data_IF_221027911813
#
_entry.id   IF_221027911813
#
_cell.length_a   1.000
_cell.length_b   1.000
_cell.length_c   1.000
_cell.angle_alpha   90.00
_cell.angle_beta   90.00
_cell.angle_gamma   90.00
#
_symmetry.space_group_name_H-M   'P 1'
#
loop_
_entity.id
_entity.type
_entity.pdbx_description
1 polymer ?
#
# COMPACT_ATOMS: atom_id res chain seq x y z
N UNK A 1 46.06 -42.50 -21.94
CA UNK A 1 45.50 -42.76 -23.20
C UNK A 1 44.05 -42.77 -22.40
N UNK A 2 43.35 -41.75 -21.55
CA UNK A 2 42.49 -40.39 -22.46
C UNK A 2 41.26 -40.84 -23.00
N UNK A 3 40.17 -40.96 -22.15
CA UNK A 3 39.05 -39.69 -22.66
C UNK A 3 37.98 -40.06 -21.56
N UNK A 4 37.55 -38.44 -21.44
CA UNK A 4 36.51 -37.73 -20.18
C UNK A 4 35.50 -38.36 -21.77
N UNK A 5 34.03 -38.36 -20.99
CA UNK A 5 32.72 -37.91 -21.07
C UNK A 5 32.19 -37.47 -20.15
N UNK A 6 32.26 -36.33 -19.12
CA UNK A 6 31.65 -35.10 -18.64
C UNK A 6 30.76 -34.33 -19.76
N UNK A 7 29.14 -34.72 -19.71
CA UNK A 7 28.28 -34.01 -20.25
C UNK A 7 27.53 -33.24 -19.35
N UNK A 8 27.69 -32.37 -18.75
CA UNK A 8 26.91 -31.20 -18.26
C UNK A 8 25.94 -30.77 -19.25
N UNK A 9 25.22 -30.30 -19.72
CA UNK A 9 24.04 -29.51 -20.45
C UNK A 9 24.22 -28.37 -19.45
N UNK A 10 24.88 -27.66 -19.60
CA UNK A 10 24.70 -25.87 -19.16
C UNK A 10 23.45 -25.08 -19.87
N UNK A 11 22.14 -25.37 -18.95
CA UNK A 11 21.31 -24.27 -19.12
C UNK A 11 21.84 -23.21 -20.11
N UNK A 12 22.18 -22.51 -21.20
CA UNK A 12 22.41 -21.48 -21.49
C UNK A 12 21.15 -20.44 -21.07
N UNK A 13 21.65 -19.28 -19.98
CA UNK A 13 20.60 -18.53 -19.90
C UNK A 13 20.40 -17.68 -21.33
N UNK A 14 19.52 -17.47 -21.82
CA UNK A 14 19.01 -17.34 -22.77
C UNK A 14 18.66 -15.64 -23.06
N UNK A 15 19.60 -15.15 -23.83
CA UNK A 15 20.03 -13.48 -23.81
C UNK A 15 18.59 -12.87 -24.11
N UNK A 16 17.89 -12.53 -23.85
CA UNK A 16 16.89 -11.17 -24.04
C UNK A 16 17.22 -10.54 -25.46
N UNK A 17 16.21 -10.18 -26.56
CA UNK A 17 16.47 -9.35 -27.25
C UNK A 17 16.74 -7.90 -26.51
N UNK A 18 17.86 -7.21 -27.12
CA UNK A 18 18.12 -5.87 -26.54
C UNK A 18 17.31 -4.57 -26.34
N UNK A 19 16.23 -4.34 -27.12
CA UNK A 19 15.66 -3.48 -26.90
C UNK A 19 14.53 -3.34 -26.14
N UNK A 20 13.58 -4.70 -25.77
CA UNK A 20 12.41 -4.96 -24.73
C UNK A 20 13.05 -4.86 -23.31
N UNK A 21 14.15 -5.26 -23.18
CA UNK A 21 15.13 -5.38 -21.92
C UNK A 21 15.77 -4.02 -21.59
N UNK A 22 16.05 -3.25 -22.34
CA UNK A 22 16.67 -1.54 -22.38
C UNK A 22 15.60 -0.34 -22.28
N UNK A 23 14.07 -1.24 -22.48
CA UNK A 23 13.00 -0.24 -22.13
C UNK A 23 12.45 -0.64 -20.68
N UNK A 24 12.02 -1.90 -20.70
CA UNK A 24 12.18 -2.26 -19.48
C UNK A 24 13.01 -1.68 -17.81
N UNK A 25 14.44 -1.67 -18.25
CA UNK A 25 15.48 -1.14 -17.80
C UNK A 25 15.49 -0.14 -17.34
N UNK A 26 14.66 1.00 -17.99
CA UNK A 26 14.25 2.58 -18.28
C UNK A 26 13.11 2.97 -17.28
N UNK A 27 12.16 1.79 -17.24
CA UNK A 27 10.60 2.15 -16.89
C UNK A 27 11.36 1.31 -14.98
N UNK A 28 11.71 0.64 -15.33
CA UNK A 28 12.34 0.29 -13.15
C UNK A 28 12.76 1.18 -13.05
N UNK A 29 13.80 2.06 -13.33
CA UNK A 29 14.81 3.12 -13.28
C UNK A 29 13.27 4.46 -12.93
N UNK A 30 12.73 4.79 -13.79
CA UNK A 30 11.29 5.60 -13.31
C UNK A 30 10.67 5.37 -12.33
N UNK A 31 10.25 3.83 -11.75
CA UNK A 31 9.16 3.25 -11.35
C UNK A 31 9.43 3.43 -9.40
N UNK A 32 11.02 3.30 -9.54
CA UNK A 32 11.52 3.75 -8.10
C UNK A 32 11.51 5.52 -8.39
N UNK A 33 11.82 6.11 -8.67
CA UNK A 33 11.72 8.03 -8.73
C UNK A 33 10.39 8.63 -7.82
N UNK A 34 9.30 7.93 -8.82
CA UNK A 34 7.57 8.52 -8.64
C UNK A 34 7.33 8.70 -6.83
N UNK A 35 7.17 9.50 -6.52
CA UNK A 35 6.42 9.36 -5.24
C UNK A 35 4.92 8.75 -4.74
N UNK A 36 5.16 7.75 -4.25
CA UNK A 36 3.50 6.95 -4.16
C UNK A 36 2.52 7.10 -4.39
N UNK A 37 1.67 7.16 -5.36
CA UNK A 37 0.37 7.17 -6.00
C UNK A 37 -0.13 6.04 -5.17
N UNK A 38 0.57 5.34 -4.33
CA UNK A 38 -0.53 3.79 -4.30
C UNK A 38 0.03 2.80 -5.09
N UNK A 39 1.26 2.56 -6.10
CA UNK A 39 1.55 1.84 -7.00
C UNK A 39 2.61 1.31 -6.96
N UNK A 40 3.22 0.38 -6.92
CA UNK A 40 4.39 -0.10 -6.96
C UNK A 40 4.71 -0.91 -7.93
N UNK A 41 6.06 -1.37 -8.16
CA UNK A 41 5.82 -2.36 -9.33
C UNK A 41 7.74 -2.37 -9.82
N UNK A 42 7.95 -3.94 -9.44
CA UNK A 42 9.34 -4.19 -9.87
C UNK A 42 9.26 -5.28 -10.26
N UNK A 43 10.65 -5.67 -11.26
CA UNK A 43 11.03 -7.19 -11.72
C UNK A 43 10.94 -8.61 -10.41
N UNK A 44 10.40 -8.87 -10.82
CA UNK A 44 10.18 -10.23 -10.14
C UNK A 44 11.86 -11.05 -9.71
N UNK A 45 12.63 -11.12 -10.96
CA UNK A 45 14.06 -11.28 -10.06
C UNK A 45 15.05 -10.28 -11.31
N UNK A 46 16.02 -9.88 -10.77
CA UNK A 46 16.83 -8.71 -10.91
C UNK A 46 17.40 -8.76 -12.41
N UNK A 47 17.75 -10.14 -12.81
CA UNK A 47 18.07 -11.11 -14.35
C UNK A 47 16.82 -11.15 -14.99
N UNK A 48 15.30 -11.28 -14.85
CA UNK A 48 14.60 -11.56 -15.68
C UNK A 48 13.64 -9.96 -15.42
N UNK A 49 13.54 -9.36 -16.46
CA UNK A 49 12.69 -8.31 -16.82
C UNK A 49 11.69 -8.22 -17.71
N UNK A 50 11.42 -9.68 -17.75
CA UNK A 50 10.12 -9.56 -18.74
C UNK A 50 9.12 -10.48 -17.94
N UNK A 51 9.14 -10.34 -16.41
CA UNK A 51 8.46 -10.55 -15.44
C UNK A 51 8.55 -9.58 -14.33
N UNK A 52 7.10 -8.88 -14.01
CA UNK A 52 7.00 -8.42 -13.09
C UNK A 52 5.85 -8.42 -12.18
N UNK A 53 5.92 -8.14 -10.74
CA UNK A 53 5.06 -7.62 -10.23
C UNK A 53 4.63 -6.64 -9.40
N UNK A 54 3.38 -6.15 -9.49
CA UNK A 54 3.21 -4.88 -8.92
C UNK A 54 2.01 -5.12 -7.91
N UNK A 55 1.85 -4.05 -6.91
CA UNK A 55 0.78 -3.90 -5.65
C UNK A 55 0.40 -2.49 -5.86
N UNK A 56 -0.96 -2.60 -6.04
CA UNK A 56 -1.93 -1.38 -5.99
C UNK A 56 -2.35 -1.13 -4.76
N UNK A 57 -2.29 0.03 -4.39
CA UNK A 57 -3.16 0.06 -2.64
C UNK A 57 -4.94 0.79 -3.57
N UNK A 58 -5.59 -0.20 -2.93
CA UNK A 58 -6.80 0.71 -3.16
C UNK A 58 -7.00 2.10 -2.85
N UNK A 59 -7.55 2.52 -3.88
CA UNK A 59 -8.16 3.94 -3.44
C UNK A 59 -8.91 4.21 -2.19
N UNK A 60 -8.58 5.45 -1.14
CA UNK A 60 -9.39 5.76 -0.70
C UNK A 60 -10.74 6.25 -0.73
N UNK A 61 -11.95 6.12 0.18
CA UNK A 61 -13.35 6.28 -0.41
C UNK A 61 -13.54 5.76 -0.97
N UNK A 62 -13.15 4.23 -1.44
CA UNK A 62 -13.43 3.51 -2.24
C UNK A 62 -14.17 2.43 -2.01
N UNK A 63 -14.88 1.37 -2.10
CA UNK A 63 -14.97 0.02 -1.38
C UNK A 63 -13.86 -1.10 -1.18
N UNK A 64 -12.33 -0.81 -1.99
CA UNK A 64 -11.25 -1.32 -2.05
C UNK A 64 -10.40 -0.26 -1.28
N UNK A 65 -11.09 0.59 0.07
CA UNK A 65 -9.54 1.24 0.71
C UNK A 65 -9.01 0.81 1.21
N UNK A 66 -7.48 1.09 0.76
CA UNK A 66 -6.34 0.74 1.58
C UNK A 66 -6.12 -0.92 1.13
N UNK A 67 -7.07 -1.34 0.63
CA UNK A 67 -6.69 -2.71 0.41
C UNK A 67 -5.28 -3.56 -0.39
N UNK A 68 -4.77 -4.06 0.00
CA UNK A 68 -3.70 -4.55 -0.83
C UNK A 68 -3.46 -5.38 -2.54
N UNK A 69 -3.22 -5.37 -3.78
CA UNK A 69 -4.49 -5.78 -4.89
C UNK A 69 -2.93 -6.22 -5.54
N UNK A 70 -2.38 -7.07 -5.60
CA UNK A 70 -1.19 -7.22 -5.80
C UNK A 70 -1.94 -8.37 -7.34
N UNK A 71 -0.91 -7.80 -8.56
CA UNK A 71 -0.44 -7.96 -9.96
C UNK A 71 0.53 -8.65 -10.85
N UNK A 72 0.52 -9.29 -11.68
CA UNK A 72 1.86 -9.92 -12.44
C UNK A 72 1.72 -9.53 -13.60
N UNK A 73 2.67 -9.42 -14.09
CA UNK A 73 3.27 -8.76 -15.51
C UNK A 73 4.02 -9.67 -16.21
N UNK A 74 3.63 -10.16 -17.34
CA UNK A 74 4.52 -10.24 -18.65
C UNK A 74 4.74 -9.90 -19.68
N UNK A 75 5.80 -9.82 -20.05
CA UNK A 75 5.97 -9.13 -21.10
C UNK A 75 6.68 -9.67 -22.64
N UNK A 76 6.29 -9.86 -23.70
CA UNK A 76 7.11 -10.53 -24.83
C UNK A 76 8.53 -10.04 -25.23
N UNK A 77 9.33 -10.54 -26.21
CA UNK A 77 10.74 -9.91 -26.62
C UNK A 77 10.39 -8.40 -27.53
N UNK A 78 9.26 -8.30 -27.70
CA UNK A 78 8.44 -7.34 -28.61
C UNK A 78 7.99 -6.69 -28.19
N UNK A 79 8.34 -6.08 -26.80
CA UNK A 79 8.02 -4.63 -25.87
C UNK A 79 8.87 -4.05 -26.02
N UNK A 80 7.97 -2.56 -26.79
CA UNK A 80 7.33 -2.03 -26.08
C UNK A 80 5.58 -2.16 -27.27
N UNK A 81 6.07 -2.86 -28.42
CA UNK A 81 5.30 -3.04 -29.81
C UNK A 81 3.92 -3.60 -29.61
N UNK A 82 4.22 -5.06 -28.46
CA UNK A 82 2.99 -5.67 -27.60
C UNK A 82 2.52 -5.10 -26.45
N UNK A 83 1.23 -5.18 -25.80
CA UNK A 83 1.13 -4.99 -24.63
C UNK A 83 1.75 -6.17 -24.28
N UNK A 84 1.94 -6.05 -22.55
CA UNK A 84 2.12 -6.58 -21.50
C UNK A 84 0.98 -7.36 -21.43
N UNK A 85 0.81 -9.02 -21.01
CA UNK A 85 -0.42 -9.81 -20.16
C UNK A 85 -0.16 -9.42 -18.69
N UNK A 86 -1.11 -8.67 -17.97
CA UNK A 86 -1.23 -8.68 -16.53
C UNK A 86 -3.15 -9.46 -15.94
N UNK A 87 -2.52 -10.18 -14.69
CA UNK A 87 -3.08 -10.93 -14.51
C UNK A 87 -3.40 -10.45 -12.82
N UNK A 88 -4.79 -9.79 -12.43
CA UNK A 88 -4.54 -9.78 -10.42
C UNK A 88 -4.63 -11.32 -9.55
N UNK A 89 -3.60 -11.39 -8.98
CA UNK A 89 -3.38 -12.71 -8.11
C UNK A 89 -4.01 -12.54 -6.78
N UNK A 90 -4.17 -11.39 -6.32
CA UNK A 90 -5.20 -11.26 -4.98
C UNK A 90 -6.20 -11.55 -5.04
N UNK A 91 -7.29 -12.82 -5.27
CA UNK A 91 -8.43 -13.21 -5.88
C UNK A 91 -8.94 -14.43 -5.02
N UNK A 92 -8.33 -14.81 -3.88
CA UNK A 92 -8.55 -15.55 -2.89
C UNK A 92 -8.92 -17.30 -3.13
N UNK A 93 -7.83 -17.43 -3.95
CA UNK A 93 -8.20 -18.59 -4.85
C UNK A 93 -8.36 -18.94 -5.93
N UNK A 94 -9.22 -17.84 -7.17
CA UNK A 94 -10.04 -17.47 -7.49
C UNK A 94 -11.69 -17.87 -7.34
N UNK A 95 -11.82 -17.24 -5.99
CA UNK A 95 -13.16 -17.20 -5.88
C UNK A 95 -14.01 -15.68 -6.13
N UNK A 96 -13.05 -14.88 -5.80
CA UNK A 96 -13.14 -13.47 -6.12
C UNK A 96 -13.34 -12.76 -6.51
N UNK A 97 -14.37 -11.90 -7.50
CA UNK A 97 -14.49 -11.15 -8.65
C UNK A 97 -14.68 -9.62 -8.09
N UNK A 98 -13.28 -9.25 -7.71
CA UNK A 98 -13.01 -7.64 -7.22
C UNK A 98 -13.65 -6.53 -7.74
N UNK A 99 -14.23 -6.87 -9.15
CA UNK A 99 -14.73 -5.47 -10.21
C UNK A 99 -15.43 -6.73 -11.21
N UNK A 100 -16.12 -5.74 -12.08
CA UNK A 100 -16.66 -6.21 -13.80
C UNK A 100 -15.53 -6.54 -14.24
N UNK A 101 -14.35 -5.38 -13.99
CA UNK A 101 -13.59 -5.62 -14.91
C UNK A 101 -11.99 -6.24 -14.62
N UNK A 102 -12.14 -6.91 -13.20
CA UNK A 102 -11.06 -7.92 -12.65
C UNK A 102 -11.51 -9.18 -11.88
N UNK A 103 -11.53 -9.95 -12.71
CA UNK A 103 -12.26 -11.74 -12.69
C UNK A 103 -11.36 -12.15 -11.55
N UNK A 104 -12.27 -13.34 -11.31
CA UNK A 104 -12.16 -14.37 -10.60
C UNK A 104 -10.86 -14.70 -10.91
N UNK A 105 -10.76 -15.35 -12.08
CA UNK A 105 -9.55 -16.07 -12.73
C UNK A 105 -8.21 -15.63 -12.94
N UNK A 106 -7.95 -14.35 -12.48
CA UNK A 106 -7.34 -13.34 -12.38
C UNK A 106 -7.29 -12.46 -13.52
N UNK A 107 -7.96 -12.43 -14.63
CA UNK A 107 -8.01 -11.82 -15.82
C UNK A 107 -8.21 -10.14 -15.47
N UNK A 108 -7.65 -9.16 -16.23
CA UNK A 108 -7.74 -7.85 -16.41
C UNK A 108 -8.58 -7.56 -17.51
N UNK A 109 -9.54 -6.89 -17.43
CA UNK A 109 -10.31 -6.37 -18.77
C UNK A 109 -9.95 -4.38 -19.07
N UNK A 110 -8.78 -4.57 -19.49
CA UNK A 110 -8.72 -3.01 -20.22
C UNK A 110 -8.30 -2.67 -22.13
N UNK A 111 -8.98 -1.97 -22.31
CA UNK A 111 -8.62 -1.89 -23.85
C UNK A 111 -7.18 -1.28 -23.99
N UNK A 112 -6.54 -0.51 -23.15
CA UNK A 112 -4.63 -0.78 -23.31
C UNK A 112 -4.43 -1.89 -23.54
N UNK A 113 -4.80 -2.86 -22.62
CA UNK A 113 -4.24 -4.38 -22.61
C UNK A 113 -4.99 -5.36 -23.95
N UNK A 114 -5.75 -4.95 -24.90
CA UNK A 114 -6.26 -5.24 -25.54
C UNK A 114 -7.61 -6.77 -25.25
N UNK A 115 -7.87 -6.43 -23.84
CA UNK A 115 -8.74 -7.61 -23.11
C UNK A 115 -10.14 -6.77 -23.23
N UNK A 116 -10.80 -5.54 -23.02
CA UNK A 116 -11.36 -4.98 -23.65
C UNK A 116 -12.00 -3.88 -24.48
N UNK A 117 -12.69 -3.20 -25.23
CA UNK A 117 -13.14 -2.37 -26.36
C UNK A 117 -12.24 -1.05 -25.77
N UNK A 118 -12.38 -0.61 -26.94
CA UNK A 118 -12.09 0.98 -27.03
C UNK A 118 -11.58 1.56 -27.88
N UNK A 119 -11.90 2.82 -28.26
CA UNK A 119 -11.99 3.57 -29.61
C UNK A 119 -10.18 3.50 -29.92
N UNK A 120 -9.20 3.67 -31.06
CA UNK A 120 -8.44 3.50 -31.66
C UNK A 120 -7.22 3.85 -31.02
N UNK A 121 -7.94 5.78 -30.11
CA UNK A 121 -6.90 6.01 -29.64
C UNK A 121 -6.54 5.74 -28.06
N UNK A 122 -7.75 4.52 -27.68
CA UNK A 122 -7.36 4.18 -26.15
C UNK A 122 -7.16 3.04 -26.19
N UNK A 123 -6.45 2.78 -27.20
CA UNK A 123 -5.98 0.73 -27.78
C UNK A 123 -4.18 0.92 -26.95
N UNK A 124 -3.60 -0.46 -27.07
CA UNK A 124 -2.16 -0.07 -26.30
C UNK A 124 -1.23 0.32 -27.53
N UNK A 125 -0.25 1.59 -26.88
CA UNK A 125 0.68 2.32 -27.85
C UNK A 125 1.95 1.95 -26.84
N UNK A 126 2.96 2.07 -27.85
CA UNK A 126 4.30 2.17 -27.18
C UNK A 126 4.81 2.96 -26.17
N UNK A 127 3.94 4.04 -26.21
CA UNK A 127 3.88 5.44 -25.66
C UNK A 127 3.41 5.37 -24.69
N UNK A 128 2.86 4.16 -24.03
CA UNK A 128 2.43 3.86 -22.48
C UNK A 128 3.54 2.90 -21.79
N UNK A 129 3.02 3.30 -20.66
CA UNK A 129 3.91 2.54 -19.33
C UNK A 129 3.39 1.42 -18.86
N UNK A 130 4.05 0.76 -17.87
CA UNK A 130 3.79 0.02 -17.05
C UNK A 130 2.48 0.86 -16.13
N UNK A 131 3.31 2.29 -15.67
CA UNK A 131 2.70 3.17 -14.61
C UNK A 131 1.47 3.42 -14.96
N UNK A 132 1.52 3.89 -16.57
CA UNK A 132 0.01 3.95 -16.92
C UNK A 132 -1.02 3.19 -17.34
N UNK A 133 -0.18 1.47 -17.29
CA UNK A 133 -1.78 0.65 -17.03
C UNK A 133 -1.77 0.56 -15.45
N UNK A 134 -0.97 0.66 -14.54
CA UNK A 134 -1.40 0.29 -12.86
C UNK A 134 -2.23 1.61 -12.46
N UNK A 135 -2.19 2.99 -13.48
CA UNK A 135 -3.16 4.14 -12.88
C UNK A 135 -4.36 3.75 -13.73
N UNK A 136 -4.35 3.15 -14.89
CA UNK A 136 -5.91 2.63 -15.40
C UNK A 136 -6.53 1.85 -14.23
N UNK A 137 -5.74 0.47 -14.40
CA UNK A 137 -6.10 -0.36 -12.93
C UNK A 137 -6.58 0.06 -11.67
N UNK A 138 -5.98 1.13 -11.05
CA UNK A 138 -6.52 1.98 -10.22
C UNK A 138 -7.73 2.64 -10.21
N UNK A 139 -8.00 3.38 -11.47
CA UNK A 139 -9.22 3.73 -11.82
C UNK A 139 -10.42 3.05 -11.78
N UNK A 140 -9.81 2.01 -12.05
CA UNK A 140 -11.39 0.71 -12.29
C UNK A 140 -12.11 0.71 -10.59
N UNK A 141 -11.01 1.08 -9.35
CA UNK A 141 -11.32 0.54 -8.10
C UNK A 141 -11.77 1.72 -7.77
N UNK A 142 -13.02 2.54 -8.45
CA UNK A 142 -13.55 3.54 -8.02
C UNK A 142 -15.03 3.56 -6.73
N UNK A 143 -15.68 4.14 -6.61
CA UNK A 143 -16.67 4.39 -5.15
C UNK A 143 -17.85 3.76 -6.02
N UNK A 144 -18.10 3.43 -7.31
CA UNK A 144 -19.44 2.88 -7.40
C UNK A 144 -18.80 2.20 -8.85
N UNK A 145 -17.79 0.83 -8.27
CA UNK A 145 -17.62 -0.37 -9.21
C UNK A 145 -18.78 -0.91 -10.18
N UNK A 146 -20.06 -1.24 -9.54
CA UNK A 146 -21.12 -1.86 -10.56
C UNK A 146 -21.41 -1.24 -11.30
N UNK A 147 -20.88 0.12 -11.64
CA UNK A 147 -21.10 0.51 -13.29
C UNK A 147 -20.11 0.52 -14.18
N UNK A 148 -19.11 0.12 -13.94
CA UNK A 148 -18.03 -0.82 -14.95
C UNK A 148 -18.16 -2.21 -15.47
N UNK A 149 -19.94 -2.44 -15.50
CA UNK A 149 -20.52 -3.50 -15.78
C UNK A 149 -20.94 -2.93 -17.37
N UNK A 150 -20.65 -3.18 -18.57
CA UNK A 150 -21.87 -2.78 -19.57
C UNK A 150 -23.14 -2.63 -19.49
N UNK A 151 -24.02 -2.25 -19.82
CA UNK A 151 -25.02 -1.54 -20.06
C UNK A 151 -25.86 -1.32 -18.13
N UNK A 152 -24.49 -0.67 -17.74
CA UNK A 152 -24.77 -1.02 -16.29
C UNK A 152 -24.21 1.06 -15.89
N UNK A 153 -23.95 1.27 -17.05
CA UNK A 153 -23.50 2.43 -16.69
C UNK A 153 -24.30 3.94 -16.05
N UNK A 154 -23.96 4.89 -15.69
CA UNK A 154 -24.54 5.85 -14.75
C UNK A 154 -25.69 6.69 -15.85
N UNK A 155 -25.34 6.93 -17.33
CA UNK A 155 -26.00 7.80 -18.27
C UNK A 155 -27.37 7.08 -18.55
N UNK A 156 -26.75 5.28 -18.76
CA UNK A 156 -27.72 4.38 -19.19
C UNK A 156 -29.29 4.64 -18.18
N UNK A 157 -29.00 4.91 -17.00
CA UNK A 157 -29.95 5.33 -15.91
C UNK A 157 -30.48 6.25 -16.11
N UNK A 158 -29.43 7.38 -16.14
CA UNK A 158 -30.39 9.11 -16.42
C UNK A 158 -31.55 8.74 -17.71
N UNK A 159 -31.37 7.96 -18.32
CA UNK A 159 -32.62 7.80 -19.78
C UNK A 159 -33.12 7.39 -19.81
N UNK A 160 -33.67 7.24 -18.00
CA UNK A 160 -35.01 5.87 -18.04
C UNK A 160 -34.79 5.01 -18.32
N UNK A 161 -33.88 4.05 -18.56
CA UNK A 161 -33.30 2.96 -18.39
C UNK A 161 -33.38 1.56 -17.52
N UNK A 162 -34.96 1.10 -17.81
CA UNK A 162 -35.66 0.00 -16.70
C UNK A 162 -34.61 -0.67 -16.54
N UNK A 163 -34.18 -1.16 -15.48
CA UNK A 163 -33.44 -2.23 -14.96
C UNK A 163 -34.04 -3.35 -15.72
N UNK A 164 -33.03 -4.21 -16.34
CA UNK A 164 -33.59 -4.80 -17.49
C UNK A 164 -34.54 -6.09 -16.82
N UNK A 165 -35.86 -6.24 -17.60
CA UNK A 165 -36.80 -7.53 -16.89
C UNK A 165 -36.20 -8.67 -17.08
N UNK A 166 -35.05 -8.89 -16.27
CA UNK A 166 -34.94 -10.58 -16.22
C UNK A 166 -35.77 -10.91 -14.81
N UNK A 167 -36.58 -11.70 -14.89
CA UNK A 167 -36.91 -12.89 -13.87
C UNK A 167 -36.65 -12.73 -12.43
N UNK A 168 -37.99 -11.95 -12.00
CA UNK A 168 -38.28 -12.66 -10.59
C UNK A 168 -38.04 -12.04 -9.04
N UNK A 169 -36.61 -10.77 -8.78
CA UNK A 169 -36.52 -10.52 -8.38
C UNK A 169 -37.34 -9.09 -7.99
N UNK A 170 -38.06 -8.73 -6.47
CA UNK A 170 -38.27 -7.55 -5.85
C UNK A 170 -37.74 -6.45 -6.37
N UNK A 171 -39.13 -4.99 -6.66
CA UNK A 171 -38.42 -3.82 -6.91
C UNK A 171 -36.86 -3.45 -6.17
N UNK A 172 -35.79 -3.93 -6.44
CA UNK A 172 -34.76 -3.23 -5.87
C UNK A 172 -34.27 -2.22 -6.47
N UNK A 173 -33.99 -0.95 -5.62
CA UNK A 173 -34.03 0.34 -6.49
C UNK A 173 -32.30 0.09 -7.09
N UNK A 174 -31.49 0.66 -7.99
CA UNK A 174 -30.43 0.63 -9.07
C UNK A 174 -29.74 1.02 -7.60
N UNK A 175 -30.27 2.17 -6.53
CA UNK A 175 -29.08 2.66 -5.64
C UNK A 175 -28.82 1.34 -4.49
N UNK A 176 -29.72 0.43 -4.37
CA UNK A 176 -29.79 -0.79 -3.41
C UNK A 176 -28.88 -2.15 -3.79
N UNK A 177 -28.77 -1.90 -5.36
CA UNK A 177 -27.72 -2.85 -5.80
C UNK A 177 -26.51 -2.64 -5.71
N UNK A 178 -26.03 -1.08 -6.05
CA UNK A 178 -24.60 -0.50 -6.14
C UNK A 178 -24.36 -0.15 -4.82
N UNK A 179 -25.50 -0.35 -3.70
CA UNK A 179 -24.78 -0.31 -1.97
C UNK A 179 -24.32 -2.06 -1.56
N UNK A 180 -25.62 -3.15 -2.50
CA UNK A 180 -25.28 -4.36 -1.64
C UNK A 180 -23.66 -4.50 -2.80
N UNK A 181 -23.43 -4.48 -3.73
CA UNK A 181 -22.34 -4.44 -4.06
C UNK A 181 -21.17 -3.67 -4.11
N UNK A 182 -21.56 -2.87 -3.47
CA UNK A 182 -20.22 -1.85 -2.81
C UNK A 182 -19.40 -2.66 -1.07
N UNK A 183 -20.58 -3.14 -0.32
CA UNK A 183 -20.30 -4.11 0.93
C UNK A 183 -19.95 -5.16 0.47
N UNK A 184 -19.98 -5.69 -0.21
CA UNK A 184 -19.70 -7.31 -0.74
C UNK A 184 -18.08 -7.03 -1.27
N UNK A 185 -17.77 -5.73 -1.95
CA UNK A 185 -16.32 -5.72 -2.18
C UNK A 185 -15.86 -5.00 -1.18
N UNK A 186 -16.40 -4.41 -0.09
CA UNK A 186 -15.83 -3.33 1.04
C UNK A 186 -15.49 -4.78 1.90
N UNK A 187 -16.12 -5.99 2.21
CA UNK A 187 -15.98 -7.33 2.70
C UNK A 187 -14.78 -8.09 2.25
N UNK A 188 -15.06 -8.15 1.29
CA UNK A 188 -13.92 -9.00 0.19
C UNK A 188 -12.31 -8.35 0.16
N UNK A 189 -12.72 -7.13 0.34
CA UNK A 189 -11.02 -6.22 0.40
C UNK A 189 -10.81 -6.50 1.86
N UNK A 190 -11.48 -6.16 2.52
CA UNK A 190 -10.75 -6.16 4.34
C UNK A 190 -10.57 -8.07 4.34
N UNK A 191 -11.48 -8.81 3.80
CA UNK A 191 -11.22 -10.05 4.54
C UNK A 191 -9.26 -11.13 3.40
N UNK A 192 -9.47 -10.42 2.34
CA UNK A 192 -8.62 -10.89 1.37
C UNK A 192 -7.43 -9.80 0.81
N UNK A 193 -7.90 -8.67 0.43
CA UNK A 193 -6.72 -7.76 0.04
C UNK A 193 -6.06 -7.50 1.15
N UNK A 194 -6.79 -7.28 2.42
CA UNK A 194 -6.04 -7.26 3.67
C UNK A 194 -5.58 -8.40 4.57
N UNK A 195 -6.32 -8.73 5.30
CA UNK A 195 -6.40 -9.79 6.03
C UNK A 195 -5.49 -11.25 5.34
N UNK A 196 -5.95 -11.54 4.58
CA UNK A 196 -5.31 -12.98 3.82
C UNK A 196 -4.33 -12.10 3.57
N UNK A 197 -3.49 -11.41 2.90
CA UNK A 197 -2.16 -10.85 2.20
C UNK A 197 -1.40 -10.86 3.82
N UNK A 198 -2.04 -10.19 4.49
CA UNK A 198 -0.77 -10.30 5.74
C UNK A 198 -0.75 -11.38 6.62
N UNK A 199 -1.85 -12.20 6.70
CA UNK A 199 -1.98 -13.53 7.43
C UNK A 199 -0.69 -14.44 6.59
N UNK A 200 -0.67 -14.21 5.11
CA UNK A 200 0.21 -15.04 4.24
C UNK A 200 1.89 -14.62 4.49
N UNK A 201 1.83 -13.20 4.94
CA UNK A 201 3.03 -12.81 5.18
C UNK A 201 3.83 -13.14 6.25
N UNK A 202 2.74 -13.70 7.44
CA UNK A 202 3.53 -13.92 8.68
C UNK A 202 3.67 -15.98 9.08
N UNK A 203 3.20 -16.60 7.32
CA UNK A 203 3.85 -17.84 7.31
C UNK A 203 4.98 -17.99 7.30
N UNK A 204 5.23 -19.21 7.09
CA UNK A 204 6.77 -19.62 6.82
C UNK A 204 7.08 -19.65 5.58
N UNK A 205 8.22 -19.40 4.94
CA UNK A 205 8.45 -19.18 3.56
C UNK A 205 7.82 -17.87 2.56
N UNK A 206 6.81 -17.19 2.97
CA UNK A 206 6.14 -15.88 2.86
C UNK A 206 7.15 -15.18 1.53
N UNK A 207 8.83 -15.21 2.37
CA UNK A 207 9.37 -14.00 1.82
C UNK A 207 9.68 -14.70 -0.20
N UNK A 208 9.53 -15.86 0.02
CA UNK A 208 9.36 -16.19 -1.63
C UNK A 208 8.02 -15.87 -2.09
N UNK A 209 7.37 -15.51 -1.97
CA UNK A 209 6.03 -15.22 -2.36
C UNK A 209 5.31 -14.18 -2.61
N UNK A 210 5.56 -13.19 -1.59
CA UNK A 210 5.69 -11.52 -1.72
C UNK A 210 6.77 -10.84 -2.10
N UNK A 211 5.71 -9.58 -3.39
CA UNK A 211 7.62 -9.08 -3.72
C UNK A 211 7.42 -7.51 -2.86
N UNK A 212 6.34 -7.29 -1.91
CA UNK A 212 6.22 -6.28 -1.40
C UNK A 212 5.69 -6.05 0.16
N UNK A 213 6.34 -6.82 1.14
CA UNK A 213 5.94 -7.37 2.06
C UNK A 213 6.37 -6.11 3.35
N UNK A 214 7.43 -4.78 2.98
CA UNK A 214 7.42 -4.05 3.92
C UNK A 214 6.68 -2.89 3.55
N UNK A 215 6.43 -3.16 1.96
CA UNK A 215 5.48 -1.41 1.87
C UNK A 215 4.13 -2.27 2.39
N UNK A 216 3.79 -3.72 2.44
CA UNK A 216 1.85 -4.17 2.83
C UNK A 216 2.24 -4.17 4.21
N UNK A 217 3.16 -4.28 4.75
CA UNK A 217 3.29 -3.98 6.57
C UNK A 217 3.34 -2.58 7.35
N UNK A 218 3.92 -1.71 6.34
CA UNK A 218 3.96 -0.47 6.63
C UNK A 218 2.75 0.55 6.75
N UNK A 219 1.81 0.10 5.08
CA UNK A 219 0.70 0.43 5.16
C UNK A 219 -0.22 0.02 6.04
N UNK A 220 -0.03 -0.93 6.43
CA UNK A 220 -1.33 -1.30 7.32
C UNK A 220 -0.88 -0.89 8.63
N UNK A 221 0.13 -0.57 9.01
CA UNK A 221 0.50 0.42 10.33
C UNK A 221 -0.55 1.38 10.57
N UNK A 222 -0.06 1.97 9.24
CA UNK A 222 -0.54 3.20 8.98
C UNK A 222 -2.47 3.29 8.66
N UNK A 223 -2.27 2.57 8.15
CA UNK A 223 -4.21 2.17 7.81
C UNK A 223 -5.27 1.65 8.59
N UNK A 224 -4.44 0.98 9.95
CA UNK A 224 -5.15 -0.29 11.01
C UNK A 224 -6.48 0.46 11.59
N UNK A 225 -6.10 1.85 11.73
CA UNK A 225 -7.91 2.60 12.30
C UNK A 225 -8.57 2.72 11.38
N UNK A 226 -8.32 2.82 10.36
CA UNK A 226 -9.31 3.09 8.96
C UNK A 226 -10.37 1.85 8.97
N UNK A 227 -9.01 0.46 8.96
CA UNK A 227 -9.61 -0.86 8.86
C UNK A 227 -10.89 -1.13 9.93
N UNK A 228 -10.61 -0.58 11.25
CA UNK A 228 -11.43 -0.90 11.66
C UNK A 228 -12.88 0.15 12.18
N UNK A 229 -12.73 0.87 11.36
CA UNK A 229 -13.55 1.80 11.26
C UNK A 229 -14.65 1.35 10.18
N UNK A 230 -13.89 0.72 9.00
CA UNK A 230 -14.90 0.16 7.92
C UNK A 230 -15.74 -0.99 8.83
N UNK A 231 -14.76 -2.19 9.59
CA UNK A 231 -15.48 -3.33 10.00
C UNK A 231 -16.52 -2.99 10.95
N UNK A 232 -16.17 -2.02 11.76
CA UNK A 232 -16.92 -1.13 13.19
C UNK A 232 -18.34 -0.48 12.22
N UNK A 233 -18.52 0.19 11.37
CA UNK A 233 -19.23 1.17 10.43
C UNK A 233 -20.31 -0.46 9.51
N UNK A 234 -19.93 -1.63 9.22
CA UNK A 234 -20.29 -2.64 8.93
C UNK A 234 -20.83 -3.67 9.63
N UNK A 235 -20.81 -3.93 10.75
CA UNK A 235 -20.87 -4.71 11.80
C UNK A 235 -22.11 -5.38 11.89
N UNK A 236 -23.27 -4.22 11.49
CA UNK A 236 -25.08 -4.93 11.34
C UNK A 236 -25.00 -5.47 10.16
N UNK A 237 -24.15 -5.69 8.74
CA UNK A 237 -24.33 -6.35 7.70
C UNK A 237 -24.05 -7.45 7.82
N UNK A 238 -25.30 -8.45 7.73
CA UNK A 238 -24.93 -10.07 7.73
C UNK A 238 -25.88 -11.15 6.60
N UNK A 239 -25.68 -12.37 6.61
CA UNK A 239 -26.18 -12.88 5.18
C UNK A 239 -25.19 -13.10 4.48
N UNK A 240 -25.97 -13.87 3.25
CA UNK A 240 -25.38 -13.89 2.39
C UNK A 240 -25.09 -12.78 1.18
N UNK A 241 -24.40 -12.64 0.35
CA UNK A 241 -24.08 -11.80 -0.74
C UNK A 241 -25.14 -12.18 -1.54
N UNK A 242 -25.77 -11.06 -1.83
CA UNK A 242 -26.37 -10.68 -2.97
C UNK A 242 -25.81 -11.09 -4.57
N UNK A 243 -26.36 -11.71 -5.20
CA UNK A 243 -25.73 -12.31 -6.43
C UNK A 243 -26.44 -10.98 -7.69
N UNK A 244 -25.22 -10.49 -8.29
CA UNK A 244 -25.53 -9.46 -8.83
C UNK A 244 -26.17 -9.87 -10.17
N UNK A 245 -26.51 -9.12 -11.17
CA UNK A 245 -27.27 -9.66 -12.11
C UNK A 245 -26.34 -10.11 -13.47
N UNK A 246 -25.05 -9.90 -13.23
CA UNK A 246 -24.61 -9.72 -14.03
C UNK A 246 -23.19 -11.47 -13.74
N UNK A 247 -23.81 -11.94 -12.38
CA UNK A 247 -22.93 -12.90 -11.84
C UNK A 247 -23.64 -14.14 -12.18
N UNK A 248 -23.52 -14.71 -13.48
CA UNK A 248 -23.74 -16.01 -13.62
C UNK A 248 -23.15 -17.32 -13.00
N UNK A 249 -23.13 -18.57 -13.63
CA UNK A 249 -22.95 -19.96 -12.94
C UNK A 249 -21.64 -20.04 -13.04
N UNK A 250 -20.62 -19.16 -14.13
CA UNK A 250 -19.17 -19.45 -14.74
C UNK A 250 -18.68 -18.30 -13.49
N UNK A 251 -19.02 -17.32 -13.60
CA UNK A 251 -18.35 -16.33 -12.75
C UNK A 251 -19.10 -15.50 -11.25
N UNK A 252 -19.76 -16.24 -10.66
CA UNK A 252 -20.93 -16.03 -8.86
C UNK A 252 -19.74 -15.65 -7.84
N UNK A 253 -19.91 -14.52 -7.50
CA UNK A 253 -19.11 -14.33 -6.18
C UNK A 253 -19.51 -14.66 -5.19
N UNK A 254 -20.02 -16.01 -4.19
CA UNK A 254 -21.26 -16.18 -3.36
C UNK A 254 -20.30 -16.58 -2.07
N UNK A 255 -21.02 -16.17 -0.84
CA UNK A 255 -19.98 -15.55 0.62
C UNK A 255 -21.28 -15.56 1.35
N UNK A 256 -20.35 -14.74 2.46
CA UNK A 256 -21.54 -14.28 3.52
C UNK A 256 -20.46 -13.12 4.16
N UNK A 257 -21.08 -12.29 5.14
CA UNK A 257 -20.64 -11.37 5.44
C UNK A 257 -20.21 -11.62 6.78
N UNK A 258 -19.29 -11.10 7.49
CA UNK A 258 -18.44 -11.70 8.70
C UNK A 258 -17.40 -10.38 9.17
N UNK A 259 -17.88 -8.85 9.10
CA UNK A 259 -17.07 -8.06 9.43
C UNK A 259 -16.28 -8.39 11.02
N UNK A 260 -17.55 -8.84 11.95
CA UNK A 260 -17.07 -9.19 13.33
C UNK A 260 -15.98 -9.85 13.29
N UNK A 261 -15.64 -11.02 12.39
CA UNK A 261 -14.30 -12.20 12.78
C UNK A 261 -13.51 -10.97 12.07
N UNK A 262 -13.79 -10.25 10.50
CA UNK A 262 -13.04 -9.92 10.40
C UNK A 262 -11.84 -8.21 11.34
N UNK A 263 -12.58 -7.87 12.09
CA UNK A 263 -12.26 -7.30 12.98
C UNK A 263 -10.78 -8.23 14.16
N UNK A 264 -11.37 -8.76 14.48
CA UNK A 264 -11.00 -9.87 15.29
C UNK A 264 -9.37 -10.35 14.38
N UNK A 265 -9.29 -10.77 13.31
CA UNK A 265 -8.23 -10.86 12.15
C UNK A 265 -6.92 -9.44 12.40
N UNK A 266 -8.05 -8.43 12.23
CA UNK A 266 -7.01 -7.34 12.14
C UNK A 266 -6.20 -7.08 13.38
N UNK A 267 -6.87 -7.32 14.22
CA UNK A 267 -6.13 -7.08 16.08
C UNK A 267 -5.27 -8.04 16.13
N UNK A 268 -5.72 -9.44 15.20
CA UNK A 268 -4.55 -10.30 15.76
C UNK A 268 -3.28 -10.06 14.73
N UNK A 269 -3.20 -9.50 13.43
CA UNK A 269 -2.60 -8.62 12.94
C UNK A 269 -1.59 -7.47 13.21
N UNK A 270 -1.84 -6.81 14.23
CA UNK A 270 -1.40 -5.74 14.55
C UNK A 270 -0.56 -5.92 15.78
N UNK A 271 -0.92 -6.87 16.92
CA UNK A 271 -0.23 -8.09 17.46
C UNK A 271 0.64 -8.53 17.04
N UNK A 272 0.53 -9.35 16.24
CA UNK A 272 1.97 -9.66 15.86
C UNK A 272 3.12 -8.69 15.02
N UNK A 273 2.75 -7.95 14.44
CA UNK A 273 3.77 -6.60 13.95
C UNK A 273 4.52 -5.90 15.24
N UNK A 274 3.10 -5.48 16.42
CA UNK A 274 3.89 -4.99 17.51
C UNK A 274 4.79 -6.39 18.25
N UNK A 275 4.57 -7.62 17.99
CA UNK A 275 5.72 -8.04 18.55
C UNK A 275 6.65 -8.68 17.99
N UNK A 276 6.66 -8.77 15.82
CA UNK A 276 7.84 -8.65 15.19
C UNK A 276 8.78 -7.42 15.90
N UNK A 277 8.20 -5.90 15.89
CA UNK A 277 8.93 -4.60 16.42
C UNK A 277 9.67 -4.70 17.55
N UNK A 278 9.19 -5.71 18.63
CA UNK A 278 9.71 -5.61 20.05
C UNK A 278 10.59 -6.41 19.84
N UNK A 279 10.62 -7.91 18.74
CA UNK A 279 11.63 -8.69 18.77
C UNK A 279 12.49 -8.13 18.24
N UNK A 280 12.99 -7.43 16.99
CA UNK A 280 13.91 -5.96 16.34
C UNK A 280 14.47 -5.68 17.68
N UNK A 281 13.90 -5.01 18.74
CA UNK A 281 14.12 -4.41 19.95
C UNK A 281 15.11 -5.07 20.76
N UNK A 282 14.65 -5.90 21.29
CA UNK A 282 15.22 -6.86 22.06
C UNK A 282 16.54 -7.76 21.46
N UNK A 283 16.47 -8.02 20.27
CA UNK A 283 17.70 -9.05 19.66
C UNK A 283 18.63 -7.51 19.31
N UNK A 284 18.22 -6.34 19.01
CA UNK A 284 18.96 -5.47 18.73
C UNK A 284 20.02 -4.76 20.14
N UNK A 285 19.24 -4.94 21.31
CA UNK A 285 20.09 -4.95 22.85
C UNK A 285 21.08 -6.26 23.05
N UNK A 286 20.31 -7.18 22.45
CA UNK A 286 21.42 -8.53 22.90
C UNK A 286 22.45 -8.36 21.99
N UNK A 287 22.63 -7.94 20.60
CA UNK A 287 23.76 -7.61 19.64
C UNK A 287 24.26 -6.12 20.32
N UNK A 288 23.87 -5.16 21.21
CA UNK A 288 24.59 -3.95 21.51
C UNK A 288 25.43 -4.69 22.66
N UNK A 289 25.12 -5.16 23.81
CA UNK A 289 25.32 -5.85 24.80
C UNK A 289 26.53 -6.92 24.74
N UNK A 290 26.45 -7.66 23.40
CA UNK A 290 27.68 -8.10 23.13
C UNK A 290 29.01 -7.51 22.50
N UNK A 291 28.69 -6.07 21.96
CA UNK A 291 29.79 -5.05 20.98
C UNK A 291 29.46 -4.88 19.82
N UNK A 292 29.84 -3.91 19.61
CA UNK A 292 29.38 -3.09 18.25
C UNK A 292 30.08 -3.40 16.74
N UNK A 293 30.92 -4.63 16.96
CA UNK A 293 31.93 -4.94 15.94
C UNK A 293 30.94 -6.03 14.72
N UNK A 294 29.56 -6.81 15.11
CA UNK A 294 29.27 -7.57 14.64
C UNK A 294 28.64 -6.68 12.91
N UNK A 295 28.51 -7.57 11.78
CA UNK A 295 27.99 -6.90 10.93
C UNK A 295 26.85 -6.54 10.48
N UNK A 296 25.65 -6.36 11.75
CA UNK A 296 24.48 -5.85 11.59
C UNK A 296 24.58 -4.33 12.24
N UNK A 297 25.43 -4.61 13.48
CA UNK A 297 25.69 -3.41 14.27
C UNK A 297 26.14 -2.24 13.30
N UNK A 298 27.31 -3.08 12.40
CA UNK A 298 28.58 -2.04 11.60
C UNK A 298 27.10 -1.76 10.49
N UNK A 299 25.96 -2.41 9.85
CA UNK A 299 25.35 -1.13 9.05
C UNK A 299 24.39 -0.08 9.78
N UNK A 300 24.34 -0.59 11.08
CA UNK A 300 23.43 0.72 12.07
C UNK A 300 24.31 1.97 11.60
N UNK A 301 25.62 1.50 12.14
CA UNK A 301 26.76 2.79 12.68
C UNK A 301 27.05 3.26 10.94
N UNK A 302 26.63 2.69 10.02
CA UNK A 302 27.23 3.30 8.44
C UNK A 302 25.74 4.13 8.31
N UNK A 303 24.50 3.44 8.97
CA UNK A 303 23.44 4.67 8.64
C UNK A 303 23.45 6.17 9.25
N UNK A 304 24.02 5.99 10.51
CA UNK A 304 24.78 7.28 11.77
C UNK A 304 25.24 7.71 11.40
N UNK A 305 26.51 7.52 10.51
CA UNK A 305 27.75 7.97 10.21
C UNK A 305 26.85 9.31 8.92
N UNK A 306 26.11 8.37 8.17
CA UNK A 306 25.83 8.93 6.73
C UNK A 306 24.59 9.86 7.41
N UNK A 307 23.88 9.97 8.35
CA UNK A 307 22.85 11.02 8.96
C UNK A 307 23.95 12.09 9.37
N UNK A 308 25.01 11.53 10.29
CA UNK A 308 25.81 13.03 10.53
C UNK A 308 26.77 13.93 9.56
N UNK A 309 26.43 13.67 8.34
CA UNK A 309 26.92 14.39 6.96
C UNK A 309 26.09 15.38 6.34
N UNK A 310 24.88 15.19 6.62
CA UNK A 310 23.84 16.59 6.27
C UNK A 310 23.05 16.58 7.24
N UNK A 311 23.12 17.45 8.51
CA UNK A 311 22.56 17.71 9.69
C UNK A 311 21.54 18.35 9.50
N UNK A 312 20.61 18.34 10.00
CA UNK A 312 19.09 18.42 9.56
C UNK A 312 18.97 19.48 10.90
N UNK A 313 18.98 21.23 10.70
CA UNK A 313 18.51 21.89 11.66
C UNK A 313 17.16 21.55 12.12
N UNK A 314 16.74 22.00 13.37
CA UNK A 314 15.82 21.50 14.40
C UNK A 314 15.95 19.88 14.54
N UNK A 315 16.39 18.53 14.33
CA UNK A 315 16.33 17.80 13.93
C UNK A 315 17.74 17.34 15.10
N UNK A 316 17.48 16.09 16.04
CA UNK A 316 18.74 15.84 16.49
C UNK A 316 18.00 14.20 16.12
N UNK A 317 18.69 12.80 16.27
CA UNK A 317 18.95 11.97 16.11
C UNK A 317 20.24 11.30 16.65
N UNK A 318 19.97 10.00 17.48
CA UNK A 318 21.34 9.53 18.27
C UNK A 318 20.74 7.89 18.53
N UNK A 319 21.18 6.98 18.47
CA UNK A 319 21.34 5.85 19.13
C UNK A 319 21.35 5.94 20.74
N UNK A 320 20.26 4.97 21.24
CA UNK A 320 19.88 4.75 22.51
C UNK A 320 21.42 4.22 23.12
N UNK A 321 21.85 3.99 24.71
CA UNK A 321 23.11 4.14 25.19
C UNK A 321 22.41 2.56 25.64
N UNK A 322 21.81 1.52 26.00
CA UNK A 322 21.57 0.09 25.78
C UNK A 322 21.41 -0.87 24.47
N UNK A 323 20.77 0.27 23.83
CA UNK A 323 20.40 -0.72 22.39
C UNK A 323 20.90 0.65 20.78
N UNK A 324 21.86 0.16 20.19
CA UNK A 324 21.95 1.04 18.61
C UNK A 324 21.07 0.66 17.59
N UNK A 325 20.44 -0.44 17.89
CA UNK A 325 19.16 -0.22 16.73
C UNK A 325 18.26 0.60 17.67
N UNK A 326 17.71 0.92 18.27
CA UNK A 326 16.62 1.87 18.80
C UNK A 326 17.19 3.24 19.15
N UNK A 327 16.65 4.50 17.35
CA UNK A 327 17.17 5.68 17.73
C UNK A 327 15.93 6.24 18.30
N UNK A 328 16.59 7.70 19.25
CA UNK A 328 15.69 8.46 19.56
C UNK A 328 15.98 9.83 18.56
N UNK A 329 14.84 10.24 18.18
CA UNK A 329 14.60 10.95 16.71
C UNK A 329 13.96 12.15 17.79
N UNK A 330 14.65 13.75 18.20
CA UNK A 330 13.54 14.89 18.37
C UNK A 330 13.73 15.90 17.15
N UNK A 331 12.23 16.12 17.29
CA UNK A 331 12.14 17.30 16.27
C UNK A 331 11.96 18.79 16.90
N UNK A 332 12.67 19.60 16.94
CA UNK A 332 12.57 20.88 17.45
C UNK A 332 11.42 21.77 16.70
N UNK A 333 10.41 22.46 17.02
CA UNK A 333 9.03 23.30 16.78
C UNK A 333 9.83 24.36 16.28
N UNK A 334 10.20 25.13 14.88
CA UNK A 334 11.19 26.13 14.51
C UNK A 334 9.93 26.76 15.26
N UNK A 335 10.99 28.51 15.12
CA UNK A 335 10.39 29.74 15.83
C UNK A 335 9.48 30.49 14.18
N UNK A 336 9.25 29.70 13.57
CA UNK A 336 8.55 30.06 12.06
C UNK A 336 7.21 30.88 12.30
N UNK A 337 6.51 30.52 13.32
CA UNK A 337 5.25 31.08 13.44
C UNK A 337 4.22 29.27 12.83
N UNK A 338 5.26 28.35 12.69
CA UNK A 338 4.29 26.95 12.16
C UNK A 338 3.32 26.60 13.14
N UNK A 339 2.39 25.64 12.72
CA UNK A 339 1.49 24.83 13.65
C UNK A 339 2.23 24.46 14.92
N UNK A 340 3.14 24.15 14.92
CA UNK A 340 3.99 22.76 15.91
C UNK A 340 5.58 23.70 16.43
N UNK A 341 4.96 24.95 16.32
CA UNK A 341 6.02 25.93 16.86
C UNK A 341 6.03 25.43 18.65
N UNK A 342 7.74 25.59 19.03
CA UNK A 342 7.87 25.87 19.84
C UNK A 342 7.64 24.24 21.18
N UNK A 343 7.18 23.46 19.84
CA UNK A 343 7.10 22.11 20.87
C UNK A 343 8.11 21.13 20.72
N UNK A 344 8.46 20.04 21.60
CA UNK A 344 9.79 19.35 21.37
C UNK A 344 9.23 18.12 21.30
N UNK A 345 9.09 17.28 20.11
CA UNK A 345 8.24 16.39 18.93
C UNK A 345 9.59 14.90 19.29
N UNK A 346 9.25 13.71 20.53
CA UNK A 346 10.27 12.72 20.38
C UNK A 346 9.12 11.85 19.74
N UNK A 347 10.75 11.01 18.92
CA UNK A 347 10.21 9.52 17.34
C UNK A 347 10.89 8.76 18.32
N UNK A 348 10.67 7.38 18.60
CA UNK A 348 11.62 6.51 18.03
C UNK A 348 12.00 5.56 16.81
N UNK A 349 12.99 5.78 16.15
CA UNK A 349 13.36 4.92 15.48
C UNK A 349 13.98 3.32 15.59
N UNK A 350 13.32 2.35 15.52
CA UNK A 350 13.31 1.13 15.35
C UNK A 350 13.92 0.08 14.10
N UNK A 351 15.28 0.04 14.13
CA UNK A 351 16.18 -0.76 13.05
C UNK A 351 15.66 -2.57 13.29
N UNK A 352 15.40 -2.87 12.42
CA UNK A 352 15.34 -4.77 12.38
C UNK A 352 16.55 -5.03 12.41
N UNK A 353 16.86 -6.77 12.80
CA UNK A 353 18.28 -6.99 12.97
C UNK A 353 18.90 -7.08 11.91
N UNK A 354 18.07 -6.90 10.37
CA UNK A 354 18.76 -7.83 9.07
C UNK A 354 18.44 -6.27 7.98
N UNK A 355 18.50 -5.14 8.86
CA UNK A 355 18.57 -3.83 8.36
C UNK A 355 19.73 -3.54 7.43
N UNK A 356 20.05 -3.50 6.13
CA UNK A 356 19.35 -2.71 5.04
C UNK A 356 17.85 -3.47 4.19
N UNK A 357 17.88 -4.96 4.35
CA UNK A 357 16.91 -5.96 3.46
C UNK A 357 15.30 -5.28 4.37
N UNK A 358 14.96 -5.57 5.78
CA UNK A 358 14.20 -4.95 6.09
C UNK A 358 13.97 -3.29 6.41
N UNK A 359 12.66 -2.74 6.79
CA UNK A 359 12.56 -1.31 6.92
C UNK A 359 13.02 -1.04 8.44
N UNK A 360 13.88 0.07 8.22
CA UNK A 360 13.27 0.54 9.87
C UNK A 360 11.84 0.94 10.40
N UNK A 361 11.20 0.88 11.29
CA UNK A 361 10.00 2.11 12.05
C UNK A 361 10.01 2.90 12.81
N UNK A 362 9.51 3.70 12.19
CA UNK A 362 9.42 5.55 12.26
C UNK A 362 7.83 5.57 13.56
N UNK A 363 8.08 5.49 14.74
CA UNK A 363 6.75 5.78 15.83
C UNK A 363 7.12 7.18 16.62
N UNK A 364 6.19 8.34 16.61
CA UNK A 364 6.02 9.40 17.58
C UNK A 364 5.57 8.81 19.02
N UNK A 365 6.13 8.67 19.84
CA UNK A 365 6.27 8.85 21.42
C UNK A 365 5.51 10.01 22.06
N UNK A 366 5.82 11.42 21.54
CA UNK A 366 4.92 12.35 21.76
C UNK A 366 3.56 12.22 21.07
N UNK A 367 2.35 12.39 21.36
CA UNK A 367 0.59 12.44 20.65
C UNK A 367 1.12 13.75 19.75
N UNK A 368 0.62 12.95 18.22
CA UNK A 368 0.50 13.88 17.61
C UNK A 368 -1.10 14.36 17.00
N UNK A 369 -1.27 15.65 16.43
CA UNK A 369 -2.92 15.18 15.61
C UNK A 369 -2.34 16.11 14.64
N UNK A 370 -1.96 15.14 13.70
CA UNK A 370 -1.90 15.19 11.97
C UNK A 370 -2.62 14.80 11.30
N UNK A 371 -3.07 15.42 10.15
CA UNK A 371 -3.73 14.45 9.17
C UNK A 371 -2.86 13.50 8.79
N UNK A 372 -1.39 13.55 8.73
CA UNK A 372 -0.38 12.23 8.33
C UNK A 372 0.21 11.72 8.95
N UNK A 373 0.37 11.64 10.57
CA UNK A 373 0.38 10.93 11.75
C UNK A 373 -0.90 10.37 12.18
N UNK A 374 -0.69 8.87 11.94
CA UNK A 374 -2.10 8.05 12.77
C UNK A 374 -2.02 8.63 14.24
N UNK A 375 -3.32 7.83 14.85
CA UNK A 375 -3.19 8.00 16.16
C UNK A 375 -2.61 7.12 16.77
N UNK A 376 -1.42 6.05 16.86
CA UNK A 376 -0.89 5.22 17.52
C UNK A 376 0.76 6.29 17.49
N UNK A 377 0.65 6.69 16.80
CA UNK A 377 2.14 7.71 16.43
C UNK A 377 2.81 7.70 14.76
N UNK A 378 2.18 6.85 13.69
CA UNK A 378 3.16 6.20 12.94
C UNK A 378 3.27 7.50 11.43
N UNK A 379 3.88 7.82 11.21
CA UNK A 379 3.94 9.01 10.37
C UNK A 379 3.87 8.16 9.15
N UNK A 380 2.73 9.28 7.99
CA UNK A 380 3.22 9.04 6.80
C UNK A 380 4.58 9.35 5.43
N UNK A 381 5.14 8.18 5.89
CA UNK A 381 6.74 8.60 5.00
C UNK A 381 6.53 7.78 3.70
N UNK A 382 6.83 8.23 2.92
CA UNK A 382 6.68 8.17 1.44
C UNK A 382 7.40 6.83 1.25
N UNK A 383 6.88 5.55 1.42
CA UNK A 383 7.66 4.41 1.23
C UNK A 383 8.31 4.17 -0.21
N UNK A 384 9.02 4.58 -0.96
CA UNK A 384 9.27 4.09 -2.15
C UNK A 384 10.19 2.58 -2.11
N UNK A 385 10.06 2.02 -3.20
CA UNK A 385 10.88 0.79 -3.55
C UNK A 385 12.59 1.56 -2.76
N UNK A 386 12.72 0.57 -1.44
CA UNK A 386 14.03 0.33 -1.17
C UNK A 386 14.56 2.04 -0.78
N UNK A 387 13.97 3.14 -0.46
CA UNK A 387 14.55 4.32 -0.36
C UNK A 387 14.96 4.52 1.49
N UNK A 388 13.88 3.57 2.31
CA UNK A 388 14.45 3.57 3.51
C UNK A 388 15.95 2.56 3.95
N UNK A 389 16.51 2.58 3.02
CA UNK A 389 18.17 2.46 2.95
C UNK A 389 18.80 3.83 3.18
N UNK A 390 18.31 4.85 3.22
CA UNK A 390 18.69 6.19 3.13
C UNK A 390 17.79 6.74 4.09
N UNK A 391 18.08 6.71 5.95
CA UNK A 391 17.52 6.56 6.65
C UNK A 391 17.58 8.81 7.15
N UNK A 392 18.22 9.27 6.79
CA UNK A 392 18.01 10.97 6.21
C UNK A 392 16.82 11.02 5.50
N UNK A 393 16.73 10.34 4.64
CA UNK A 393 15.44 10.50 3.48
C UNK A 393 13.92 10.32 4.63
N UNK A 394 14.01 9.20 5.18
CA UNK A 394 12.96 8.89 6.36
C UNK A 394 12.87 9.93 7.19
N UNK A 395 14.13 10.70 8.36
CA UNK A 395 14.14 11.68 8.65
C UNK A 395 13.16 13.15 8.38
N UNK A 396 14.44 13.19 7.53
CA UNK A 396 14.02 14.18 6.40
C UNK A 396 12.28 14.37 6.43
N UNK A 397 11.65 13.24 5.43
CA UNK A 397 10.27 13.61 5.41
C UNK A 397 9.61 13.60 6.37
N UNK A 398 9.81 12.98 7.74
CA UNK A 398 8.94 13.09 8.92
C UNK A 398 9.14 14.75 9.39
N UNK A 399 10.48 14.82 9.19
CA UNK A 399 10.70 16.52 9.30
C UNK A 399 9.55 17.66 8.31
N UNK A 400 9.19 17.43 7.45
CA UNK A 400 9.08 17.85 6.29
C UNK A 400 7.30 17.81 6.55
N UNK A 401 7.03 16.70 6.97
CA UNK A 401 5.47 16.62 7.31
C UNK A 401 4.99 17.51 8.81
N UNK A 402 6.21 18.01 9.68
CA UNK A 402 5.74 18.99 10.87
C UNK A 402 5.85 20.27 9.97
N UNK A 403 7.02 20.56 8.80
CA UNK A 403 6.68 22.08 8.39
C UNK A 403 5.97 22.46 7.29
N UNK A 404 5.49 21.56 6.66
CA UNK A 404 4.58 22.01 5.64
C UNK A 404 3.41 21.48 5.89
N UNK A 405 2.27 22.45 5.21
CA UNK A 405 0.78 22.25 5.01
C UNK A 405 0.28 20.62 4.69
N UNK A 406 -0.32 20.15 5.74
CA UNK A 406 -0.93 19.09 5.68
C UNK A 406 -1.50 18.37 3.94
N UNK A 407 -0.58 17.22 3.52
CA UNK A 407 -0.72 17.14 1.89
C UNK A 407 -2.58 16.69 1.82
N UNK A 408 -3.07 17.58 0.75
CA UNK A 408 -4.42 17.29 0.01
C UNK A 408 -5.07 15.83 -0.67
N UNK A 409 -3.46 15.21 -0.57
CA UNK A 409 -4.27 13.32 -1.04
C UNK A 409 -4.52 12.87 0.02
N UNK A 410 -5.94 12.45 -0.30
CA UNK A 410 -6.83 11.44 0.92
C UNK A 410 -5.88 10.14 1.43
N UNK A 411 -5.23 9.84 0.87
CA UNK A 411 -4.58 8.62 0.68
C UNK A 411 -3.16 8.79 2.08
N UNK A 412 -3.34 10.10 2.34
CA UNK A 412 -2.23 10.23 3.24
C UNK A 412 -2.41 10.45 4.61
N UNK A 413 -4.16 10.81 4.73
CA UNK A 413 -5.02 11.15 5.81
C UNK A 413 -5.16 9.89 6.70
N UNK A 414 -4.25 9.25 7.23
CA UNK A 414 -4.15 8.16 8.33
C UNK A 414 -4.61 8.62 9.58
N UNK A 415 -4.77 10.14 9.93
CA UNK A 415 -5.65 10.17 10.80
C UNK A 415 -6.73 11.39 10.51
N UNK A 416 -8.23 10.37 10.35
CA UNK A 416 -9.47 11.10 9.68
C UNK A 416 -9.78 12.56 10.49
N UNK A 417 -9.98 12.10 11.61
CA UNK A 417 -10.28 13.24 12.65
C UNK A 417 -9.75 14.48 12.36
N UNK A 418 -8.04 14.70 12.10
CA UNK A 418 -7.59 15.33 11.96
C UNK A 418 -7.79 15.99 10.54
N UNK A 419 -7.70 15.17 9.61
CA UNK A 419 -8.10 15.22 8.12
C UNK A 419 -9.09 16.35 8.00
N UNK A 420 -10.28 15.30 8.75
CA UNK A 420 -11.70 16.18 8.49
C UNK A 420 -11.95 17.57 9.18
N UNK A 421 -10.78 17.92 10.13
CA UNK A 421 -10.72 19.19 10.46
C UNK A 421 -10.34 20.38 9.81
N UNK A 422 -9.25 19.77 8.72
CA UNK A 422 -8.24 20.85 8.48
C UNK A 422 -9.17 20.68 6.98
N UNK A 423 -9.00 19.78 6.22
CA UNK A 423 -10.01 19.62 4.50
C UNK A 423 -11.24 20.26 4.23
N UNK A 424 -12.35 19.78 5.52
CA UNK A 424 -13.66 19.07 5.24
C UNK A 424 -14.89 20.51 6.31
N UNK A 425 -14.05 21.06 7.01
CA UNK A 425 -15.05 21.99 8.32
C UNK A 425 -14.57 23.24 8.08
N UNK A 426 -14.13 23.58 6.66
CA UNK A 426 -14.10 25.29 6.46
C UNK A 426 -12.88 25.94 7.75
N UNK A 427 -13.23 27.62 8.17
CA UNK A 427 -12.89 27.96 8.99
C UNK A 427 -12.57 27.41 10.46
N UNK A 428 -13.72 26.73 10.45
CA UNK A 428 -14.46 26.97 12.20
C UNK A 428 -12.80 25.43 12.51
N UNK A 429 -12.77 24.74 11.46
CA UNK A 429 -12.49 23.29 11.94
C UNK A 429 -11.34 23.60 11.53
N UNK A 430 -10.58 24.43 10.83
CA UNK A 430 -9.33 24.81 11.16
C UNK A 430 -8.57 25.53 12.01
N UNK A 431 -9.66 26.31 12.85
CA UNK A 431 -9.43 26.72 14.05
C UNK A 431 -9.12 25.52 15.63
N UNK A 432 -10.05 24.88 14.89
CA UNK A 432 -9.97 24.08 16.28
C UNK A 432 -9.08 22.93 16.04
N UNK A 433 -8.18 22.42 14.72
CA UNK A 433 -7.32 21.93 14.28
C UNK A 433 -5.79 22.63 15.11
N UNK A 434 -6.26 23.97 14.57
CA UNK A 434 -5.06 24.72 15.22
C UNK A 434 -4.93 24.95 16.72
N UNK A 435 -6.21 24.83 17.10
CA UNK A 435 -6.16 24.38 18.77
C UNK A 435 -5.65 23.17 19.30
N UNK A 436 -6.19 21.74 18.60
CA UNK A 436 -5.49 20.71 19.06
C UNK A 436 -4.06 20.61 18.91
N UNK A 437 -3.47 21.42 17.67
CA UNK A 437 -2.14 20.94 17.35
C UNK A 437 -1.25 21.86 18.53
N UNK A 438 -1.64 23.34 19.15
CA UNK A 438 -0.91 23.66 20.16
C UNK A 438 -0.88 23.14 21.47
N UNK A 439 -1.92 22.29 22.07
CA UNK A 439 -2.46 21.39 22.67
C UNK A 439 -1.04 20.32 22.55
N UNK A 440 -1.25 19.58 21.47
CA UNK A 440 0.06 18.43 21.34
C UNK A 440 1.48 19.60 21.57
N UNK A 441 1.63 20.82 21.31
CA UNK A 441 3.01 21.26 21.42
C UNK A 441 3.07 21.32 22.97
N UNK A 442 2.31 22.26 23.53
CA UNK A 442 2.25 22.57 24.84
C UNK A 442 2.53 20.81 25.80
N UNK A 443 2.12 19.77 25.37
CA UNK A 443 2.09 18.69 26.15
C UNK A 443 3.53 17.60 25.27
N UNK A 444 3.90 18.36 24.65
CA UNK A 444 5.54 17.57 24.40
C UNK A 444 6.42 18.34 24.93
N UNK A 445 6.47 19.32 25.71
CA UNK A 445 6.86 20.29 26.32
C UNK A 445 7.37 19.55 28.43
N UNK A 446 6.27 18.96 28.73
CA UNK A 446 6.09 18.05 30.02
C UNK A 446 6.83 16.90 30.00
#
# INVERSE_FOLDING_TARGET
MAASIAGTSQEKGRRCSGAATARLSGEAAESQKKLNDGIWCRPVMENDLLRWDALVLGPALSPYSFGFFSFRMTFSEEYPSTAPSVVITTTGGAKTRFNPNLYADGKVCLSTLGTWRGESGEMWSSAQSIQSIMVSIQSLMDDQPFHNEPGFEKEAYKEGGKASKRAGRSQQSLADLCKSYNQKITHESLRIAVCDVLEDLFKPDSDKLCSFPEVIKWHFLLYHQAYLDIAEANKDVTGQFDIMEFEYSRNEMAGSFDFGSLKERLDKIWDQLMLETRGWERKGEEMTAKGTDSYECQQVNMALQKFGRVPLEEVSASPQSTNMFVWDVTFMGGLDGGWWENGIYSLTLVFPPDFPDTSPRPKFETVMFHPQISKEGYPFVGVSLYDWKNVTSIVQDIHNILRNPPNPDPRTWVNKDAANLYFNEGDKGREEYARQVRKCAQRSME
#
